data_IF_329478183947
#
_entry.id   IF_329478183947
#
_cell.length_a   1.000
_cell.length_b   1.000
_cell.length_c   1.000
_cell.angle_alpha   90.00
_cell.angle_beta   90.00
_cell.angle_gamma   90.00
#
_symmetry.space_group_name_H-M   'P 1'
#
loop_
_entity.id
_entity.type
_entity.pdbx_description
1 polymer ?
#
# COMPACT_ATOMS: atom_id res chain seq x y z
N UNK A 1 22.29 1.94 3.05
CA UNK A 1 21.95 1.31 4.21
C UNK A 1 21.67 2.35 5.10
N UNK A 2 20.38 2.30 5.33
CA UNK A 2 20.71 2.65 6.86
C UNK A 2 20.34 1.55 8.04
N UNK A 3 21.25 1.43 8.52
CA UNK A 3 21.72 0.46 9.95
C UNK A 3 21.55 1.67 10.92
N UNK A 4 20.93 1.42 11.60
CA UNK A 4 20.65 2.23 12.50
C UNK A 4 21.09 1.28 14.43
N UNK A 5 21.81 1.50 15.12
CA UNK A 5 22.37 0.95 16.33
C UNK A 5 21.18 0.41 16.97
N UNK A 6 19.96 1.25 16.88
CA UNK A 6 18.76 0.88 17.96
C UNK A 6 18.03 -0.37 17.80
N UNK A 7 17.89 -0.73 19.08
CA UNK A 7 16.99 -2.10 19.56
C UNK A 7 15.90 -1.55 19.63
N UNK A 8 15.21 -0.59 19.42
CA UNK A 8 13.73 -0.22 19.00
C UNK A 8 13.53 -0.12 18.17
N UNK A 9 12.83 -1.02 16.98
CA UNK A 9 12.05 -1.28 15.89
C UNK A 9 10.92 -1.75 15.88
N UNK A 10 9.98 -0.67 15.67
CA UNK A 10 8.66 -1.29 15.03
C UNK A 10 8.63 -1.72 13.24
N UNK A 11 8.00 -3.14 13.34
CA UNK A 11 7.58 -3.53 12.31
C UNK A 11 6.54 -2.54 11.33
N UNK A 12 6.66 -2.11 10.02
CA UNK A 12 6.08 -1.92 9.49
C UNK A 12 5.00 -2.64 8.62
N UNK A 13 4.07 -2.70 8.97
CA UNK A 13 2.88 -3.94 8.08
C UNK A 13 3.66 -3.40 6.31
N UNK A 14 3.59 -5.13 6.16
CA UNK A 14 4.13 -5.22 4.48
C UNK A 14 2.57 -4.52 3.96
N UNK A 15 3.31 -3.77 2.78
CA UNK A 15 2.82 -2.52 2.46
C UNK A 15 2.10 -4.08 1.34
N UNK A 16 0.58 -4.43 1.29
CA UNK A 16 -0.21 -4.78 0.21
C UNK A 16 -0.49 -4.40 -0.79
N UNK A 17 -0.78 -5.40 -2.08
CA UNK A 17 -1.11 -4.75 -3.09
C UNK A 17 -2.04 -3.36 -3.55
N UNK A 18 -1.96 -2.53 -3.66
CA UNK A 18 -2.38 -1.73 -4.47
C UNK A 18 -3.39 -1.72 -5.64
N UNK A 19 -4.89 -1.34 -5.51
CA UNK A 19 -5.20 -1.53 -6.64
C UNK A 19 -4.98 0.38 -7.33
N UNK A 20 -5.51 0.95 -8.79
CA UNK A 20 -5.49 1.60 -8.90
C UNK A 20 -6.37 2.06 -9.50
N UNK A 21 -7.51 2.47 -9.86
CA UNK A 21 -8.38 2.53 -10.85
C UNK A 21 -8.29 3.36 -12.17
N UNK A 22 -8.35 2.46 -13.31
CA UNK A 22 -7.74 3.35 -14.47
C UNK A 22 -8.67 4.58 -15.01
N UNK A 23 -10.07 4.57 -14.55
CA UNK A 23 -10.66 5.89 -14.86
C UNK A 23 -10.79 6.75 -13.77
N UNK A 24 -11.20 6.68 -12.59
CA UNK A 24 -10.70 7.70 -12.09
C UNK A 24 -9.48 7.85 -11.34
N UNK A 25 -8.54 7.13 -11.05
CA UNK A 25 -7.00 7.05 -10.79
C UNK A 25 -7.24 6.82 -9.07
N UNK A 26 -8.19 6.50 -8.66
CA UNK A 26 -8.50 5.84 -7.46
C UNK A 26 -7.39 4.90 -6.49
N UNK A 27 -6.52 5.14 -5.81
CA UNK A 27 -5.43 3.98 -5.54
C UNK A 27 -6.24 3.52 -3.93
N UNK A 28 -6.71 2.63 -4.22
CA UNK A 28 -7.32 1.76 -2.80
C UNK A 28 -6.24 0.40 -2.78
N UNK A 29 -6.46 -0.09 -1.50
CA UNK A 29 -6.07 -1.30 -1.12
C UNK A 29 -6.79 -2.59 -1.42
N UNK A 30 -6.35 -3.52 -2.24
CA UNK A 30 -6.85 -4.90 -2.55
C UNK A 30 -7.71 -5.41 -0.76
N UNK A 31 -6.89 -5.34 0.08
CA UNK A 31 -7.57 -5.59 1.70
C UNK A 31 -8.98 -4.49 1.67
N UNK A 32 -9.21 -3.85 1.23
CA UNK A 32 -10.39 -2.64 1.22
C UNK A 32 -11.33 -2.32 0.14
N UNK A 33 -10.70 -2.99 -0.96
CA UNK A 33 -11.72 -2.89 -2.18
C UNK A 33 -12.34 -4.30 -1.75
N UNK A 34 -13.88 -4.11 -1.22
CA UNK A 34 -14.91 -4.80 -0.32
C UNK A 34 -15.47 -5.47 -1.60
N UNK A 35 -15.66 -5.02 -2.94
CA UNK A 35 -16.33 -5.00 -4.23
C UNK A 35 -15.48 -5.37 -5.43
N UNK A 36 -15.48 -6.37 -5.88
CA UNK A 36 -14.77 -5.90 -7.95
C UNK A 36 -15.09 -4.75 -8.11
N UNK A 37 -15.50 -3.87 -8.15
CA UNK A 37 -15.65 -2.52 -8.78
C UNK A 37 -15.59 -1.34 -7.80
N UNK A 38 -14.97 -0.21 -8.68
CA UNK A 38 -14.72 1.09 -7.96
C UNK A 38 -15.57 1.77 -7.19
N UNK A 39 -15.91 1.63 -6.03
CA UNK A 39 -16.76 2.37 -5.26
C UNK A 39 -17.09 3.74 -5.71
N UNK A 40 -15.71 4.53 -5.99
CA UNK A 40 -16.34 5.86 -6.34
C UNK A 40 -16.61 6.27 -7.51
N UNK A 41 -16.31 5.50 -8.87
CA UNK A 41 -16.85 5.56 -10.08
C UNK A 41 -18.37 4.94 -9.79
N UNK A 42 -18.64 4.05 -9.30
CA UNK A 42 -20.07 3.69 -8.95
C UNK A 42 -20.90 4.95 -7.63
N UNK A 43 -20.21 5.70 -6.64
CA UNK A 43 -20.76 6.71 -6.38
C UNK A 43 -21.03 7.60 -7.10
N UNK A 44 -20.26 8.38 -8.23
CA UNK A 44 -19.82 9.59 -8.80
C UNK A 44 -20.63 9.23 -10.03
N UNK A 45 -20.94 8.05 -11.04
CA UNK A 45 -20.86 8.01 -12.12
C UNK A 45 -22.22 6.84 -11.83
N UNK A 46 -22.17 6.29 -11.21
CA UNK A 46 -23.30 5.15 -11.27
C UNK A 46 -22.77 3.33 -11.37
N UNK A 47 -21.89 3.91 -12.39
CA UNK A 47 -21.11 2.64 -13.04
C UNK A 47 -20.14 1.83 -12.36
N UNK A 48 -20.24 0.84 -12.38
CA UNK A 48 -19.57 -0.69 -11.99
C UNK A 48 -18.28 -0.61 -12.77
N UNK A 49 -17.26 0.02 -12.55
CA UNK A 49 -15.91 0.06 -13.13
C UNK A 49 -15.01 -1.41 -12.70
N UNK A 50 -14.17 -2.08 -13.03
CA UNK A 50 -13.72 -3.21 -12.30
C UNK A 50 -12.58 -3.16 -13.33
N UNK A 51 -11.94 -1.79 -13.97
CA UNK A 51 -11.08 -1.23 -14.53
C UNK A 51 -9.71 -0.95 -13.50
N UNK A 52 -9.05 -1.83 -12.63
CA UNK A 52 -8.07 -1.73 -11.84
C UNK A 52 -6.73 -1.91 -12.41
N UNK A 53 -5.87 -1.45 -12.44
CA UNK A 53 -3.93 -1.65 -12.47
C UNK A 53 -3.47 -2.29 -10.82
N UNK A 54 -3.01 -3.53 -10.86
CA UNK A 54 -2.55 -3.95 -9.84
C UNK A 54 -1.13 -2.66 -9.73
N UNK A 55 -0.89 -1.94 -8.34
CA UNK A 55 0.41 -1.19 -8.60
C UNK A 55 1.07 -2.12 -7.30
N UNK A 56 1.91 -3.15 -7.92
CA UNK A 56 2.84 -4.10 -7.12
C UNK A 56 3.75 -2.17 -6.27
N UNK A 57 3.52 -2.43 -5.35
CA UNK A 57 4.89 -1.66 -4.83
C UNK A 57 5.76 -2.71 -4.57
N UNK A 58 7.13 -2.29 -4.80
CA UNK A 58 8.57 -2.87 -5.10
C UNK A 58 9.05 -3.08 -3.85
N UNK A 59 8.07 -2.53 -2.58
CA UNK A 59 8.23 -2.75 -1.35
C UNK A 59 7.65 -3.44 -0.40
N UNK A 60 6.47 -4.73 -1.45
CA UNK A 60 5.70 -5.30 -0.65
C UNK A 60 5.80 -6.28 -0.02
N UNK A 61 7.35 -6.91 -0.70
CA UNK A 61 7.63 -8.39 0.07
C UNK A 61 8.99 -8.14 1.17
N UNK A 62 9.25 -6.89 1.35
CA UNK A 62 10.48 -6.02 2.13
C UNK A 62 10.15 -5.76 3.29
N UNK A 63 10.06 -6.61 4.66
CA UNK A 63 10.00 -6.41 5.76
C UNK A 63 10.30 -4.95 5.95
N UNK A 64 9.93 -3.56 6.13
CA UNK A 64 10.65 -2.36 6.67
C UNK A 64 10.22 -2.11 7.95
N UNK A 65 11.37 -1.90 8.85
CA UNK A 65 11.36 -1.70 10.29
C UNK A 65 11.45 0.24 10.32
N UNK A 66 11.05 0.90 11.35
CA UNK A 66 10.99 1.92 11.12
C UNK A 66 11.59 2.13 12.79
N UNK A 67 12.61 2.73 12.87
CA UNK A 67 13.46 3.37 14.05
C UNK A 67 12.64 3.90 15.01
N UNK A 68 12.28 3.86 15.99
CA UNK A 68 11.13 4.97 17.03
C UNK A 68 12.24 5.88 17.42
N UNK A 69 13.38 5.85 17.66
CA UNK A 69 14.72 6.74 18.51
C UNK A 69 15.18 7.08 17.37
N UNK A 70 15.52 7.14 16.33
CA UNK A 70 15.88 8.22 15.08
C UNK A 70 14.89 8.21 13.69
N UNK A 71 13.97 7.61 13.53
CA UNK A 71 12.97 7.39 12.66
C UNK A 71 13.67 7.00 11.39
N UNK A 72 14.49 6.56 11.13
CA UNK A 72 15.60 5.66 10.37
C UNK A 72 14.30 4.73 9.73
N UNK A 73 14.09 4.39 8.46
CA UNK A 73 13.47 3.69 7.80
C UNK A 73 14.42 2.17 7.48
N UNK A 74 14.60 0.98 8.07
CA UNK A 74 15.26 -0.30 8.11
C UNK A 74 14.46 -1.12 6.95
N UNK A 75 15.41 -1.49 5.64
CA UNK A 75 14.49 -2.57 4.53
C UNK A 75 15.05 -3.79 4.95
N UNK A 76 14.38 -4.61 5.86
CA UNK A 76 15.14 -5.79 5.57
C UNK A 76 14.63 -7.09 4.45
N UNK A 77 15.70 -7.52 4.33
CA UNK A 77 16.64 -8.38 3.02
C UNK A 77 15.36 -9.60 3.32
#
# INVERSE_FOLDING_TARGET
>A
MTSCSHSTLTLLPQQKNRLRCRHCHLTIKQEDLAQDFCPECYEMQGEKRNDFEEVECPDANEARYRCESCGAIIKGE
#
